data_IF_552012684104
#
_entry.id   IF_552012684104
#
_cell.length_a   1.000
_cell.length_b   1.000
_cell.length_c   1.000
_cell.angle_alpha   90.00
_cell.angle_beta   90.00
_cell.angle_gamma   90.00
#
_symmetry.space_group_name_H-M   'P 1'
#
loop_
_entity.id
_entity.type
_entity.pdbx_description
1 polymer ?
#
# COMPACT_ATOMS: atom_id res chain seq x y z
N UNK A 1 -13.41 28.81 11.44
CA UNK A 1 -14.40 27.79 12.99
C UNK A 1 -13.36 27.20 13.37
N UNK A 2 -13.80 28.04 14.61
CA UNK A 2 -12.87 27.31 15.69
C UNK A 2 -12.79 25.93 15.74
N UNK A 3 -11.08 25.15 15.80
CA UNK A 3 -11.46 24.03 15.94
C UNK A 3 -11.67 23.18 17.18
N UNK A 4 -12.12 21.86 16.18
CA UNK A 4 -12.52 21.21 17.31
C UNK A 4 -11.02 20.48 18.57
N UNK A 5 -10.07 21.67 19.05
CA UNK A 5 -9.12 21.38 19.62
C UNK A 5 -9.41 20.68 21.37
N UNK A 6 -10.45 20.83 22.22
CA UNK A 6 -10.86 20.58 23.19
C UNK A 6 -11.00 18.72 22.88
N UNK A 7 -11.36 18.69 21.71
CA UNK A 7 -11.68 16.93 21.52
C UNK A 7 -10.30 16.54 21.24
N UNK A 8 -9.72 16.93 20.57
CA UNK A 8 -8.57 16.43 20.27
C UNK A 8 -7.86 16.06 21.70
N UNK A 9 -7.60 17.33 22.47
CA UNK A 9 -7.01 17.03 23.64
C UNK A 9 -7.42 16.16 24.57
N UNK A 10 -8.62 15.71 24.75
CA UNK A 10 -9.48 15.00 25.30
C UNK A 10 -8.69 13.13 24.31
N UNK A 11 -8.51 12.99 22.86
CA UNK A 11 -8.47 12.31 22.34
C UNK A 11 -6.86 11.64 22.57
N UNK A 12 -5.72 13.14 22.31
CA UNK A 12 -4.60 12.59 22.86
C UNK A 12 -4.17 11.93 24.18
N UNK A 13 -5.01 12.49 25.54
CA UNK A 13 -4.90 12.36 26.47
C UNK A 13 -5.43 10.67 26.64
N UNK A 14 -6.46 10.48 26.27
CA UNK A 14 -6.92 8.98 25.96
C UNK A 14 -5.69 8.17 25.42
N UNK A 15 -4.93 8.49 24.13
CA UNK A 15 -3.87 7.55 23.50
C UNK A 15 -2.88 7.43 24.84
N UNK A 16 -2.67 8.65 25.24
CA UNK A 16 -1.66 8.30 26.62
C UNK A 16 -1.75 7.41 27.59
N UNK A 17 -2.99 7.60 28.16
CA UNK A 17 -3.37 6.49 28.75
C UNK A 17 -3.26 4.29 28.22
N UNK A 18 -3.77 5.11 27.47
CA UNK A 18 -3.99 3.43 26.56
C UNK A 18 -2.26 3.21 26.67
N UNK A 19 -1.50 3.59 25.67
CA UNK A 19 -0.05 3.54 26.16
C UNK A 19 0.42 2.70 27.02
N UNK A 20 0.47 3.92 28.23
CA UNK A 20 0.68 3.66 29.62
C UNK A 20 0.05 2.31 29.82
N UNK A 21 -0.82 1.60 29.52
CA UNK A 21 -1.65 0.80 30.16
C UNK A 21 -0.81 -0.34 29.36
N UNK A 22 -0.81 -0.54 28.00
CA UNK A 22 -0.39 -1.73 27.28
C UNK A 22 0.59 -1.62 27.00
N UNK A 23 1.50 -1.12 26.91
CA UNK A 23 2.67 -0.95 26.29
C UNK A 23 3.92 -2.22 26.64
N UNK A 24 3.50 -2.59 28.06
CA UNK A 24 4.50 -3.66 28.23
C UNK A 24 4.15 -5.04 27.77
N UNK A 25 2.20 -4.84 28.35
CA UNK A 25 1.57 -6.15 27.52
C UNK A 25 2.39 -6.65 25.57
N UNK A 26 2.48 -5.54 24.87
CA UNK A 26 2.65 -5.95 23.52
C UNK A 26 3.94 -5.94 23.72
N UNK A 27 5.32 -5.43 24.01
CA UNK A 27 6.32 -5.57 24.28
C UNK A 27 6.65 -7.19 24.36
N UNK A 28 6.16 -8.09 25.48
CA UNK A 28 6.44 -9.17 25.89
C UNK A 28 5.94 -10.24 25.14
N UNK A 29 4.58 -9.47 24.00
CA UNK A 29 4.21 -10.65 23.41
C UNK A 29 4.67 -10.55 21.97
N UNK A 30 5.95 -9.75 21.71
CA UNK A 30 6.85 -9.39 20.30
C UNK A 30 8.21 -10.91 20.54
N UNK A 31 8.48 -11.51 19.23
CA UNK A 31 9.58 -11.68 19.24
C UNK A 31 10.38 -11.09 19.72
N UNK A 32 11.57 -12.17 20.64
CA UNK A 32 12.44 -10.96 21.59
C UNK A 32 13.42 -10.71 20.27
N UNK A 33 13.79 -10.93 19.02
CA UNK A 33 15.11 -10.23 18.30
C UNK A 33 13.93 -8.60 18.43
N UNK A 34 12.75 -8.69 18.38
CA UNK A 34 11.96 -7.23 17.73
C UNK A 34 12.04 -6.27 19.27
N UNK A 35 12.07 -6.99 20.72
CA UNK A 35 11.43 -6.05 21.74
C UNK A 35 12.70 -5.07 22.24
N UNK A 36 13.62 -5.21 21.67
CA UNK A 36 14.87 -3.94 22.19
C UNK A 36 14.10 -2.72 21.14
N UNK A 37 13.75 -3.03 19.45
CA UNK A 37 13.46 -2.12 18.73
C UNK A 37 12.49 -1.50 19.11
N UNK A 38 11.40 -2.09 19.33
CA UNK A 38 9.90 -1.72 19.67
C UNK A 38 10.12 -0.92 21.33
N UNK A 39 10.84 -1.26 22.02
CA UNK A 39 10.69 -0.22 23.73
C UNK A 39 11.48 1.21 22.84
N UNK A 40 12.53 1.21 22.10
CA UNK A 40 12.80 2.17 21.56
C UNK A 40 11.53 3.29 21.17
N UNK A 41 10.98 2.26 19.72
CA UNK A 41 9.62 2.70 19.43
C UNK A 41 8.74 3.52 20.09
N UNK A 42 8.39 2.67 21.06
CA UNK A 42 7.92 2.79 22.35
C UNK A 42 7.62 4.59 22.89
N UNK A 43 9.41 4.60 23.11
CA UNK A 43 9.78 6.14 23.61
C UNK A 43 9.43 7.31 22.77
N UNK A 44 10.09 7.02 21.68
CA UNK A 44 9.72 7.83 19.86
C UNK A 44 8.23 8.11 20.57
N UNK A 45 7.18 7.14 20.68
CA UNK A 45 5.80 7.63 20.24
C UNK A 45 6.01 8.30 21.00
N UNK A 46 5.48 7.86 22.54
CA UNK A 46 5.71 8.92 23.84
C UNK A 46 5.90 9.80 23.88
N UNK A 47 7.33 10.33 23.17
CA UNK A 47 7.31 11.74 22.76
C UNK A 47 6.64 12.60 21.96
N UNK A 48 6.28 11.77 21.19
CA UNK A 48 4.99 12.21 19.97
C UNK A 48 3.62 12.36 20.88
N UNK A 49 3.47 11.64 21.23
CA UNK A 49 1.97 12.12 21.75
C UNK A 49 1.95 12.97 22.78
N UNK A 50 3.14 13.29 23.25
CA UNK A 50 2.96 14.50 24.55
C UNK A 50 3.49 15.64 23.46
N UNK A 51 3.93 16.18 22.83
CA UNK A 51 4.14 16.80 21.84
C UNK A 51 2.80 17.57 21.33
N UNK A 52 1.94 16.20 20.65
CA UNK A 52 0.67 16.37 20.55
C UNK A 52 0.20 17.09 21.25
N UNK A 53 0.04 16.41 22.63
CA UNK A 53 -1.20 17.15 23.80
C UNK A 53 -0.42 19.14 23.85
N UNK A 54 0.43 19.31 23.61
CA UNK A 54 0.98 20.78 23.51
C UNK A 54 0.66 21.43 22.38
N UNK A 55 1.07 20.16 21.36
CA UNK A 55 0.48 21.50 20.00
C UNK A 55 -0.89 21.38 20.22
N UNK A 56 -1.68 20.80 20.60
CA UNK A 56 -3.13 20.90 21.20
C UNK A 56 -3.59 21.76 21.81
N UNK A 57 -3.45 21.83 22.79
CA UNK A 57 -3.24 23.35 24.07
C UNK A 57 -2.68 24.89 23.45
N UNK A 58 -2.24 24.50 22.01
CA UNK A 58 -1.21 25.82 21.93
C UNK A 58 -1.96 26.18 20.62
N UNK A 59 -3.31 25.05 19.99
CA UNK A 59 -3.45 25.45 18.96
C UNK A 59 -2.82 25.22 17.68
N UNK A 60 -1.30 24.92 18.01
CA UNK A 60 -0.91 24.80 15.96
C UNK A 60 -1.17 23.43 15.75
N UNK A 61 -1.86 23.71 14.46
CA UNK A 61 -1.85 22.86 13.15
C UNK A 61 -1.20 22.13 12.62
N UNK A 62 0.01 23.31 12.27
CA UNK A 62 0.89 22.60 11.45
C UNK A 62 1.67 21.56 12.11
N UNK A 63 2.34 22.13 13.24
CA UNK A 63 2.82 20.81 14.50
C UNK A 63 2.57 19.42 14.51
N UNK A 64 0.71 19.93 14.82
CA UNK A 64 -0.40 18.70 15.38
C UNK A 64 -0.02 17.73 14.07
N UNK A 65 -0.28 18.40 12.96
CA UNK A 65 -1.02 17.17 11.95
C UNK A 65 0.57 16.86 11.39
N UNK A 66 1.87 16.94 11.56
CA UNK A 66 3.42 16.70 11.52
C UNK A 66 3.21 15.77 12.37
N UNK A 67 3.27 15.77 13.53
CA UNK A 67 3.65 14.92 14.62
C UNK A 67 2.67 14.14 14.33
N UNK A 68 1.41 14.03 14.16
CA UNK A 68 0.57 12.80 14.03
C UNK A 68 0.86 11.73 13.14
N UNK A 69 1.22 12.37 12.10
CA UNK A 69 1.50 11.36 10.73
C UNK A 69 3.02 10.55 11.38
N UNK A 70 3.73 11.30 12.20
CA UNK A 70 5.00 10.51 12.62
C UNK A 70 4.77 9.29 13.85
N UNK A 71 3.38 9.74 14.42
CA UNK A 71 3.13 9.09 15.79
C UNK A 71 2.44 7.71 14.93
N UNK A 72 1.63 7.56 13.88
CA UNK A 72 1.23 6.66 12.99
C UNK A 72 1.77 6.02 12.17
N UNK A 73 3.40 6.45 11.97
CA UNK A 73 4.41 5.60 11.27
C UNK A 73 4.84 4.91 11.86
N UNK A 74 4.96 5.28 13.40
CA UNK A 74 5.95 4.17 14.50
C UNK A 74 4.47 3.28 15.02
N UNK A 75 3.38 3.68 14.82
CA UNK A 75 1.98 1.97 15.60
C UNK A 75 2.39 1.66 14.02
N UNK A 76 2.17 2.25 12.93
CA UNK A 76 2.38 1.44 11.79
C UNK A 76 3.54 -0.01 11.64
N UNK A 77 4.85 0.48 12.34
CA UNK A 77 6.26 0.32 12.45
C UNK A 77 6.07 -1.15 13.12
N UNK A 78 5.80 -0.79 14.25
CA UNK A 78 5.70 -1.26 15.52
C UNK A 78 4.19 -2.92 15.30
N UNK A 79 3.22 -2.75 14.49
CA UNK A 79 2.37 -3.55 14.27
C UNK A 79 3.10 -4.91 12.82
N UNK A 80 3.92 -3.62 12.08
CA UNK A 80 5.08 -4.80 11.17
C UNK A 80 6.13 -5.70 12.15
N UNK A 81 6.12 -5.58 13.36
CA UNK A 81 6.92 -6.57 14.27
C UNK A 81 5.90 -7.66 14.94
N UNK A 82 5.04 -8.01 14.62
CA UNK A 82 4.05 -8.91 15.08
C UNK A 82 3.59 -9.53 13.65
N UNK A 83 4.30 -9.45 12.11
CA UNK A 83 3.90 -10.01 11.19
C UNK A 83 4.98 -11.48 10.83
N UNK A 84 4.53 -12.28 10.72
CA UNK A 84 5.42 -13.61 10.72
C UNK A 84 6.46 -13.33 10.07
N UNK A 85 7.73 -14.31 10.46
CA UNK A 85 8.70 -14.24 9.86
C UNK A 85 8.93 -14.71 8.68
N UNK A 86 7.96 -15.90 8.37
CA UNK A 86 7.85 -16.76 7.28
C UNK A 86 6.40 -16.35 6.41
N UNK A 87 6.14 -16.19 5.29
CA UNK A 87 4.76 -15.92 4.49
C UNK A 87 3.71 -17.15 4.74
N UNK A 88 2.60 -16.58 5.32
CA UNK A 88 2.31 -17.54 6.16
C UNK A 88 1.12 -18.35 5.11
N UNK A 89 0.89 -18.04 3.86
CA UNK A 89 -0.34 -18.22 2.95
C UNK A 89 0.14 -19.20 2.09
N UNK A 90 -0.72 -20.17 1.14
CA UNK A 90 -0.42 -20.59 0.22
C UNK A 90 -0.01 -20.03 -1.09
N UNK A 91 0.85 -20.29 -2.06
CA UNK A 91 0.70 -19.89 -3.22
C UNK A 91 0.99 -21.31 -4.13
N UNK A 92 0.10 -21.33 -5.37
CA UNK A 92 -0.49 -22.28 -5.98
C UNK A 92 1.13 -22.46 -6.78
N UNK A 93 1.36 -23.61 -7.20
CA UNK A 93 2.47 -24.02 -7.68
C UNK A 93 2.91 -23.48 -9.36
N UNK A 94 1.76 -23.39 -9.84
CA UNK A 94 1.75 -22.62 -11.58
C UNK A 94 1.90 -21.77 -11.28
N UNK A 95 2.16 -20.58 -10.38
CA UNK A 95 2.78 -19.19 -10.59
C UNK A 95 4.52 -19.38 -9.70
N UNK A 96 5.05 -20.51 -9.97
CA UNK A 96 6.59 -20.67 -8.91
C UNK A 96 7.49 -19.94 -10.24
N UNK A 97 7.17 -19.49 -11.58
CA UNK A 97 7.84 -18.82 -12.20
C UNK A 97 7.95 -17.40 -12.28
N UNK A 98 6.79 -16.73 -11.31
CA UNK A 98 6.45 -15.54 -11.22
C UNK A 98 7.53 -14.93 -9.47
N UNK A 99 7.54 -13.24 -9.89
CA UNK A 99 7.99 -12.74 -8.70
C UNK A 99 7.42 -12.46 -7.66
N UNK A 100 7.61 -13.06 -6.57
CA UNK A 100 6.91 -12.57 -5.13
C UNK A 100 7.76 -11.65 -4.17
N UNK A 101 6.45 -11.11 -3.43
CA UNK A 101 6.98 -10.41 -2.35
C UNK A 101 6.49 -10.68 -0.77
N UNK A 102 7.22 -11.75 -0.31
CA UNK A 102 6.85 -12.29 0.82
C UNK A 102 7.18 -11.71 2.18
N UNK A 103 6.85 -10.44 1.98
CA UNK A 103 6.80 -8.93 3.39
C UNK A 103 6.26 -8.01 2.35
N UNK A 104 7.09 -6.63 3.23
CA UNK A 104 6.57 -5.32 2.68
C UNK A 104 7.47 -4.89 1.84
N UNK A 105 7.63 -3.83 1.64
CA UNK A 105 8.49 -3.27 0.64
C UNK A 105 7.98 -1.59 0.69
N UNK A 106 8.76 -0.34 1.23
CA UNK A 106 8.71 0.90 0.55
C UNK A 106 9.08 1.55 -0.63
N UNK A 107 8.53 1.99 -0.91
CA UNK A 107 9.36 3.03 -2.43
C UNK A 107 8.92 4.12 -2.74
N UNK A 108 9.67 4.82 -2.88
CA UNK A 108 9.43 6.47 -3.48
C UNK A 108 9.26 6.41 -4.99
N UNK A 109 8.40 6.69 -5.36
CA UNK A 109 8.15 7.48 -6.60
C UNK A 109 7.97 8.50 -7.32
N UNK A 110 9.19 8.64 -8.20
CA UNK A 110 9.33 10.14 -8.65
C UNK A 110 9.08 10.40 -9.86
N UNK A 111 8.17 11.46 -9.58
CA UNK A 111 7.03 12.02 -10.77
C UNK A 111 7.71 13.67 -11.24
N UNK A 112 7.23 14.08 -12.66
CA UNK A 112 7.41 15.18 -12.93
C UNK A 112 7.15 16.48 -12.09
N UNK A 113 6.28 15.85 -10.80
CA UNK A 113 5.58 17.36 -10.27
C UNK A 113 6.29 16.92 -8.76
N UNK A 114 6.62 15.92 -8.25
CA UNK A 114 7.67 15.77 -6.90
C UNK A 114 6.96 14.13 -6.61
N UNK A 115 7.55 13.96 -5.90
CA UNK A 115 7.59 12.33 -4.75
C UNK A 115 6.94 12.05 -4.31
N UNK A 116 6.26 11.23 -4.62
CA UNK A 116 5.35 10.02 -3.74
C UNK A 116 6.05 8.78 -2.91
N UNK A 117 5.44 8.20 -2.15
CA UNK A 117 5.89 7.64 -1.10
C UNK A 117 4.89 6.31 -1.06
N UNK A 118 5.03 5.27 -1.01
CA UNK A 118 4.07 3.93 -0.96
C UNK A 118 4.60 3.21 -0.23
N UNK A 119 3.47 2.08 0.79
CA UNK A 119 3.92 1.18 1.16
C UNK A 119 3.35 0.11 0.08
N UNK A 120 3.96 -1.17 -0.58
CA UNK A 120 3.36 -2.32 -0.65
C UNK A 120 3.70 -3.27 0.21
N UNK A 121 2.21 -3.78 -0.09
CA UNK A 121 2.26 -5.61 0.60
C UNK A 121 1.74 -6.39 0.32
N UNK A 122 3.24 -7.55 0.64
CA UNK A 122 3.47 -8.78 0.08
C UNK A 122 2.39 -9.95 0.42
N UNK A 123 2.14 -9.56 2.14
CA UNK A 123 1.76 -10.43 2.46
C UNK A 123 0.13 -10.70 2.02
N UNK A 124 -0.99 -9.77 1.40
CA UNK A 124 -1.77 -10.02 0.72
C UNK A 124 -2.06 -9.75 -0.44
N UNK A 125 -0.79 -9.64 -1.40
CA UNK A 125 -0.96 -9.34 -2.99
C UNK A 125 0.54 -9.87 -3.27
N UNK A 126 0.96 -11.30 -3.01
CA UNK A 126 2.44 -11.34 -3.21
C UNK A 126 2.71 -11.55 -4.56
N UNK A 127 2.30 -11.85 -5.59
CA UNK A 127 2.27 -12.11 -7.10
C UNK A 127 2.28 -10.47 -7.58
N UNK A 128 1.48 -9.88 -6.95
CA UNK A 128 1.27 -8.53 -7.87
C UNK A 128 2.37 -7.74 -7.32
N UNK A 129 2.54 -7.84 -6.00
CA UNK A 129 3.27 -6.65 -5.42
C UNK A 129 4.76 -7.29 -5.79
N UNK A 130 4.92 -8.46 -6.24
CA UNK A 130 5.97 -9.02 -6.46
C UNK A 130 6.48 -8.44 -7.71
N UNK A 131 5.70 -8.75 -8.72
CA UNK A 131 5.76 -8.07 -9.93
C UNK A 131 6.12 -6.65 -10.12
N UNK A 132 5.65 -5.85 -9.13
CA UNK A 132 5.77 -4.28 -9.17
C UNK A 132 7.08 -3.87 -8.89
N UNK A 133 7.15 -4.64 -7.45
CA UNK A 133 8.97 -4.45 -7.12
C UNK A 133 10.50 -4.92 -7.82
N UNK A 134 9.84 -6.00 -8.71
CA UNK A 134 10.20 -6.70 -9.31
C UNK A 134 11.38 -5.72 -10.56
N UNK A 135 10.29 -5.03 -11.14
CA UNK A 135 9.91 -3.87 -12.46
C UNK A 135 10.64 -2.38 -12.13
N UNK A 136 10.06 -2.05 -10.97
CA UNK A 136 10.76 -1.03 -10.49
C UNK A 136 12.27 -1.07 -10.32
N UNK A 137 13.14 -2.62 -9.41
CA UNK A 137 14.01 -2.58 -9.38
C UNK A 137 14.81 -2.86 -10.25
N UNK A 138 14.29 -3.43 -12.17
CA UNK A 138 14.90 -4.19 -12.89
C UNK A 138 14.40 -1.96 -13.96
N UNK A 139 14.16 -1.09 -13.20
CA UNK A 139 14.07 0.50 -13.67
C UNK A 139 12.84 0.30 -15.25
N UNK A 140 12.16 -0.70 -15.20
CA UNK A 140 11.53 -0.49 -16.20
C UNK A 140 10.03 0.97 -15.94
N UNK A 141 10.11 1.21 -14.95
CA UNK A 141 9.02 2.22 -14.79
C UNK A 141 9.53 3.57 -15.16
N UNK A 142 10.72 3.58 -15.77
CA UNK A 142 11.68 4.89 -15.42
C UNK A 142 11.37 5.65 -17.51
N UNK A 143 10.89 6.85 -16.64
CA UNK A 143 10.13 7.78 -17.81
C UNK A 143 8.71 7.33 -18.14
N UNK A 144 8.14 6.53 -17.97
CA UNK A 144 6.45 6.00 -18.49
C UNK A 144 5.97 7.26 -18.04
N UNK A 145 4.71 7.11 -19.33
CA UNK A 145 3.56 7.99 -19.12
C UNK A 145 2.61 7.87 -18.29
N UNK A 146 2.04 8.65 -18.05
CA UNK A 146 0.64 8.60 -17.35
C UNK A 146 -0.47 8.46 -18.66
N UNK A 147 -0.66 7.42 -18.99
CA UNK A 147 -1.48 6.67 -19.99
C UNK A 147 -3.27 6.68 -19.74
N UNK A 148 -3.12 7.15 -18.65
CA UNK A 148 -4.75 7.32 -18.43
C UNK A 148 -5.07 7.92 -17.12
N UNK A 149 -6.05 9.33 -16.96
CA UNK A 149 -6.44 9.86 -15.86
C UNK A 149 -7.56 10.00 -15.95
N UNK A 150 -8.20 9.70 -15.16
CA UNK A 150 -10.06 9.89 -15.31
C UNK A 150 -10.50 10.92 -13.34
N UNK A 151 -10.72 11.64 -13.70
CA UNK A 151 -11.18 12.35 -12.64
C UNK A 151 -11.98 11.75 -10.91
N UNK A 152 -11.60 11.91 -10.38
CA UNK A 152 -12.26 11.10 -9.18
C UNK A 152 -11.79 9.39 -9.60
N UNK A 153 -11.52 9.27 -10.51
CA UNK A 153 -11.44 7.54 -10.53
C UNK A 153 -10.04 6.78 -10.42
N UNK A 154 -9.41 6.91 -11.44
CA UNK A 154 -8.19 6.27 -11.74
C UNK A 154 -6.60 7.52 -12.37
N UNK A 155 -5.90 7.35 -11.87
CA UNK A 155 -4.66 7.57 -12.73
C UNK A 155 -3.75 6.47 -13.11
N UNK A 156 -3.72 6.26 -13.82
CA UNK A 156 -2.77 4.44 -14.63
C UNK A 156 -1.22 4.97 -15.60
N UNK A 157 -0.83 4.33 -15.40
CA UNK A 157 0.74 4.22 -15.86
C UNK A 157 1.08 2.93 -16.38
N UNK A 158 2.71 2.43 -16.60
CA UNK A 158 3.24 1.27 -16.21
C UNK A 158 2.92 0.64 -17.70
N UNK A 159 2.27 1.21 -18.58
CA UNK A 159 2.38 0.98 -20.38
C UNK A 159 3.85 1.28 -20.99
N UNK A 160 4.04 0.04 -21.24
CA UNK A 160 5.68 0.53 -22.01
C UNK A 160 5.53 1.75 -23.52
N UNK A 161 6.97 2.02 -23.60
CA UNK A 161 6.72 2.59 -24.44
C UNK A 161 7.13 1.60 -26.20
N UNK A 162 6.19 1.64 -27.07
CA UNK A 162 5.88 0.80 -28.16
C UNK A 162 4.51 -0.18 -28.43
N UNK A 163 5.17 -1.80 -29.21
CA UNK A 163 3.84 -1.85 -29.27
C UNK A 163 3.36 -2.69 -28.24
N UNK A 164 4.42 -2.96 -27.27
CA UNK A 164 4.03 -3.91 -26.07
C UNK A 164 2.88 -3.82 -25.36
N UNK A 165 2.32 -3.93 -24.54
CA UNK A 165 1.03 -3.49 -23.58
C UNK A 165 1.50 -3.62 -22.14
N UNK A 166 2.13 -4.64 -21.91
CA UNK A 166 2.76 -5.31 -21.02
C UNK A 166 4.51 -5.47 -20.79
N UNK A 167 4.50 -6.23 -19.31
CA UNK A 167 5.90 -6.30 -19.30
C UNK A 167 6.08 -7.28 -20.48
N UNK A 168 7.17 -7.52 -21.24
CA UNK A 168 8.14 -8.32 -22.35
C UNK A 168 9.28 -8.90 -21.54
N UNK A 169 9.31 -9.99 -21.03
CA UNK A 169 10.91 -10.74 -20.62
C UNK A 169 11.62 -10.86 -21.90
N UNK A 170 13.02 -10.08 -21.22
CA UNK A 170 13.77 -10.36 -22.36
C UNK A 170 15.28 -11.24 -22.47
N UNK A 171 14.59 -12.51 -22.20
CA UNK A 171 15.46 -13.84 -21.88
C UNK A 171 14.50 -14.36 -22.39
N UNK A 172 12.99 -14.46 -22.15
CA UNK A 172 12.23 -15.30 -22.69
C UNK A 172 11.33 -15.05 -24.08
N UNK A 173 11.45 -13.64 -24.17
CA UNK A 173 10.35 -12.97 -25.68
C UNK A 173 8.87 -12.85 -25.36
N UNK A 174 8.45 -13.48 -23.94
CA UNK A 174 7.12 -13.65 -23.85
C UNK A 174 6.64 -12.53 -22.59
N UNK A 175 5.60 -11.90 -22.74
CA UNK A 175 4.92 -11.61 -22.13
C UNK A 175 4.73 -11.81 -20.86
N UNK A 176 5.37 -11.02 -19.70
CA UNK A 176 4.62 -11.70 -18.47
C UNK A 176 3.12 -11.35 -18.02
N UNK A 177 2.58 -12.25 -17.54
CA UNK A 177 1.06 -11.92 -16.84
C UNK A 177 1.19 -12.65 -15.56
N UNK A 178 0.31 -11.60 -14.66
CA UNK A 178 -0.03 -11.82 -13.07
C UNK A 178 -1.08 -11.82 -12.95
N UNK A 179 -1.82 -13.08 -12.25
CA UNK A 179 -2.87 -13.25 -11.72
C UNK A 179 -3.87 -12.56 -11.16
N UNK A 180 -4.61 -11.79 -11.44
CA UNK A 180 -5.78 -11.38 -10.33
C UNK A 180 -5.70 -12.72 -8.93
N UNK A 181 -5.31 -12.12 -8.03
CA UNK A 181 -5.14 -11.75 -6.75
C UNK A 181 -5.91 -11.16 -5.66
N UNK A 182 -6.65 -11.50 -4.67
CA UNK A 182 -7.48 -11.41 -3.87
C UNK A 182 -7.92 -12.17 -2.42
N UNK A 183 -7.46 -11.36 -1.37
CA UNK A 183 -7.96 -11.88 -0.04
C UNK A 183 -8.90 -11.86 0.83
N UNK A 184 -9.47 -12.02 1.51
CA UNK A 184 -10.89 -11.60 2.29
C UNK A 184 -10.02 -11.90 3.61
N UNK A 185 -10.39 -10.89 4.92
CA UNK A 185 -9.83 -11.19 6.16
C UNK A 185 -10.40 -12.57 6.28
N UNK A 186 -9.62 -13.25 7.48
CA UNK A 186 -10.07 -13.97 8.19
C UNK A 186 -10.08 -15.40 7.56
N UNK A 187 -10.08 -15.51 6.06
CA UNK A 187 -9.81 -16.52 5.13
C UNK A 187 -8.26 -17.17 5.00
N UNK A 188 -8.22 -18.07 4.95
CA UNK A 188 -7.00 -19.00 4.62
C UNK A 188 -5.95 -19.19 3.19
N UNK A 189 -7.22 -19.20 2.27
CA UNK A 189 -6.90 -19.26 0.63
C UNK A 189 -6.74 -17.68 -0.34
N UNK A 190 -5.90 -16.93 -0.47
CA UNK A 190 -6.24 -16.34 -2.00
C UNK A 190 -6.78 -17.09 -2.75
N UNK A 191 -8.11 -16.01 -3.37
CA UNK A 191 -8.61 -16.21 -4.93
C UNK A 191 -7.40 -15.79 -5.78
N UNK A 192 -7.29 -16.85 -6.73
CA UNK A 192 -6.85 -16.19 -7.93
C UNK A 192 -7.45 -16.37 -9.32
N UNK A 193 -7.34 -15.33 -10.18
CA UNK A 193 -7.78 -15.40 -11.31
C UNK A 193 -9.88 -15.57 -11.63
N UNK A 194 -10.45 -15.04 -10.26
CA UNK A 194 -11.68 -14.75 -10.14
C UNK A 194 -12.15 -13.42 -9.55
N UNK A 195 -12.57 -13.39 -9.98
CA UNK A 195 -13.61 -11.80 -9.27
C UNK A 195 -14.25 -12.61 -8.26
N UNK A 196 -14.87 -11.83 -7.36
CA UNK A 196 -15.91 -11.93 -6.04
C UNK A 196 -17.36 -11.76 -7.04
N UNK A 197 -17.52 -11.24 -7.59
CA UNK A 197 -18.88 -11.19 -8.77
C UNK A 197 -18.59 -12.96 -9.41
N UNK A 198 -17.69 -13.39 -9.77
CA UNK A 198 -17.43 -14.83 -10.11
C UNK A 198 -18.19 -15.56 -9.00
N UNK A 199 -17.43 -15.63 -7.42
CA UNK A 199 -17.14 -16.28 -6.91
C UNK A 199 -18.75 -16.15 -5.82
N UNK A 200 -19.75 -15.27 -6.28
CA UNK A 200 -20.80 -14.96 -5.43
C UNK A 200 -21.05 -14.23 -4.07
N UNK A 201 -19.68 -13.71 -4.05
CA UNK A 201 -19.29 -12.91 -2.57
C UNK A 201 -19.49 -11.29 -2.82
N UNK A 202 -20.74 -10.93 -3.23
CA UNK A 202 -20.87 -9.89 -3.70
C UNK A 202 -21.19 -8.81 -2.45
N UNK A 203 -21.18 -9.35 -0.74
CA UNK A 203 -20.89 -8.41 0.08
C UNK A 203 -19.35 -9.02 0.88
N UNK A 204 -18.88 -9.19 0.26
CA UNK A 204 -17.18 -9.41 1.10
C UNK A 204 -16.29 -8.06 0.43
N UNK A 205 -15.11 -7.94 1.90
CA UNK A 205 -14.83 -6.59 1.84
C UNK A 205 -13.50 -7.44 1.60
N UNK A 206 -12.24 -7.22 0.03
CA UNK A 206 -11.30 -7.69 0.00
C UNK A 206 -9.93 -6.88 1.72
N UNK A 207 -8.93 -7.75 1.90
CA UNK A 207 -8.19 -7.58 3.11
C UNK A 207 -7.60 -6.38 2.64
N UNK A 208 -7.12 -5.91 1.35
CA UNK A 208 -6.92 -4.53 1.22
C UNK A 208 -7.44 -3.93 0.01
N UNK A 209 -8.56 -3.25 0.81
CA UNK A 209 -9.36 -2.76 0.35
C UNK A 209 -9.32 -1.40 -0.70
N UNK A 210 -10.15 -0.60 -1.60
CA UNK A 210 -9.80 0.42 -2.51
C UNK A 210 -11.05 1.43 -1.79
N UNK A 211 -10.60 2.05 -0.84
CA UNK A 211 -11.06 2.61 -0.06
C UNK A 211 -10.13 4.10 0.95
N UNK A 212 -9.18 4.64 -0.07
CA UNK A 212 -8.74 5.63 0.48
C UNK A 212 -7.60 6.28 -0.88
N UNK A 213 -7.45 7.32 -1.00
CA UNK A 213 -6.91 8.07 -2.17
C UNK A 213 -5.11 7.17 -2.16
N UNK A 214 -5.20 7.10 -3.15
CA UNK A 214 -3.64 6.81 -3.56
C UNK A 214 -3.33 5.54 -3.29
N UNK A 215 -4.75 4.27 -3.16
CA UNK A 215 -4.22 2.74 -2.82
C UNK A 215 -4.38 2.20 -4.32
N UNK A 216 -2.52 1.61 -4.49
CA UNK A 216 -2.09 1.26 -5.39
C UNK A 216 -2.91 -0.04 -6.24
N UNK A 217 -3.50 -0.15 -7.12
CA UNK A 217 -4.13 -1.01 -7.91
C UNK A 217 -3.54 -2.05 -9.53
N UNK A 218 -3.81 -2.98 -9.14
CA UNK A 218 -3.19 -3.95 -10.56
C UNK A 218 -4.07 -3.85 -11.44
N UNK A 219 -3.96 -3.44 -13.51
CA UNK A 219 -4.49 -3.37 -14.10
C UNK A 219 -4.69 -4.51 -15.10
N UNK A 220 -5.78 -5.19 -14.99
CA UNK A 220 -5.78 -6.00 -16.45
C UNK A 220 -7.20 -5.64 -17.57
N UNK A 221 -7.03 -6.13 -18.25
CA UNK A 221 -7.84 -5.79 -19.33
C UNK A 221 -9.54 -6.14 -18.60
N UNK A 222 -10.31 -5.85 -19.91
CA UNK A 222 -11.69 -6.26 -19.54
C UNK A 222 -12.35 -6.87 -19.36
N UNK A 223 -11.58 -7.63 -20.39
CA UNK A 223 -11.67 -9.42 -21.07
C UNK A 223 -10.98 -10.58 -20.57
N UNK A 224 -10.06 -9.99 -19.62
CA UNK A 224 -9.14 -11.13 -18.66
C UNK A 224 -9.09 -10.63 -17.69
N UNK A 225 -8.90 -11.40 -16.36
CA UNK A 225 -8.46 -11.13 -14.99
C UNK A 225 -7.12 -11.43 -15.22
N UNK A 226 -6.46 -12.44 -15.89
CA UNK A 226 -4.92 -13.23 -15.33
C UNK A 226 -4.41 -12.53 -16.63
N UNK A 227 -4.35 -11.05 -17.24
CA UNK A 227 -3.80 -10.65 -18.05
C UNK A 227 -2.73 -9.00 -17.85
N UNK A 228 -2.81 -8.94 -16.50
CA UNK A 228 -2.30 -7.95 -15.72
C UNK A 228 -0.54 -8.04 -16.09
N UNK A 229 0.01 -7.15 -16.20
CA UNK A 229 1.21 -7.15 -17.00
C UNK A 229 1.96 -6.46 -16.14
N UNK A 230 2.46 -5.18 -16.46
CA UNK A 230 3.21 -4.23 -16.12
C UNK A 230 2.38 -2.87 -15.21
N UNK A 231 0.74 -2.35 -15.95
CA UNK A 231 0.71 -1.74 -16.06
C UNK A 231 -0.95 -1.37 -14.65
N UNK A 232 -0.34 -0.22 -13.95
CA UNK A 232 -0.85 0.07 -12.42
C UNK A 232 -1.69 1.12 -12.12
N UNK A 233 -2.56 1.82 -11.43
CA UNK A 233 -3.14 2.40 -11.32
C UNK A 233 -3.28 3.68 -9.75
N UNK A 234 -2.82 4.58 -9.53
CA UNK A 234 -3.25 4.78 -8.36
C UNK A 234 -5.07 5.43 -8.36
N UNK A 235 -5.94 4.92 -7.37
CA UNK A 235 -7.03 5.21 -7.01
C UNK A 235 -7.15 6.05 -6.38
N UNK A 236 -8.16 7.41 -7.16
CA UNK A 236 -8.30 8.46 -6.71
C UNK A 236 -9.41 8.78 -5.83
N UNK A 237 -9.80 7.77 -4.64
CA UNK A 237 -10.87 8.26 -3.74
C UNK A 237 -11.93 9.40 -3.54
N UNK A 238 -12.83 9.33 -3.78
CA UNK A 238 -13.37 10.72 -3.48
C UNK A 238 -14.35 10.54 -2.13
N UNK A 239 -14.51 10.67 -1.26
CA UNK A 239 -15.65 9.89 -0.02
C UNK A 239 -17.12 10.43 -0.25
N UNK A 240 -16.91 11.87 -1.06
CA UNK A 240 -18.60 12.08 -1.44
C UNK A 240 -18.86 11.22 -2.63
N UNK A 241 -18.05 10.51 -3.15
CA UNK A 241 -18.58 10.34 -4.60
C UNK A 241 -19.08 8.58 -4.06
N UNK A 242 -18.25 7.91 -3.43
CA UNK A 242 -18.18 6.49 -2.81
C UNK A 242 -18.89 6.19 -1.85
N UNK A 243 -19.87 5.17 -2.42
CA UNK A 243 -20.76 4.94 -1.47
C UNK A 243 -20.73 4.39 0.29
N UNK A 244 -20.75 3.90 1.22
CA UNK A 244 -20.23 4.13 2.17
C UNK A 244 -20.16 2.20 2.52
N UNK A 245 -19.31 1.75 2.78
CA UNK A 245 -18.98 0.22 2.98
C UNK A 245 -17.92 0.58 1.81
N UNK A 246 -18.18 -0.59 0.36
CA UNK A 246 -17.74 -1.26 -0.52
C UNK A 246 -17.15 -0.10 -1.88
N UNK A 247 -16.06 -0.34 -2.38
CA UNK A 247 -16.33 0.31 -3.94
C UNK A 247 -16.35 -0.50 -5.02
N UNK A 248 -16.74 -0.26 -5.71
CA UNK A 248 -17.45 -0.73 -7.37
C UNK A 248 -16.16 -1.51 -7.67
N UNK A 249 -14.83 -1.38 -7.62
CA UNK A 249 -13.75 -2.24 -8.38
C UNK A 249 -13.29 -2.97 -7.08
N UNK A 250 -13.70 -2.90 -5.67
CA UNK A 250 -13.09 -3.90 -4.63
C UNK A 250 -13.59 -5.72 -4.94
N UNK A 251 -12.83 -6.35 -5.47
CA UNK A 251 -13.09 -7.72 -5.73
C UNK A 251 -12.98 -7.70 -7.46
N UNK A 252 -13.03 -7.11 -7.84
CA UNK A 252 -12.65 -6.84 -9.34
C UNK A 252 -10.60 -6.58 -9.97
N UNK A 253 -10.37 -5.32 -9.02
CA UNK A 253 -8.81 -5.57 -9.24
C UNK A 253 -8.52 -5.92 -7.96
N UNK A 254 -6.62 -6.43 -8.13
CA UNK A 254 -5.67 -6.31 -6.93
C UNK A 254 -5.46 -5.16 -6.67
N UNK A 255 -5.62 -4.81 -5.19
CA UNK A 255 -4.88 -3.67 -4.55
C UNK A 255 -3.85 -4.37 -4.15
N UNK A 256 -2.58 -3.32 -4.02
CA UNK A 256 -1.44 -4.02 -3.70
C UNK A 256 -0.35 -3.16 -2.86
N UNK A 257 -1.09 -2.24 -2.57
CA UNK A 257 -0.24 -1.11 -1.73
C UNK A 257 -0.88 -0.04 -1.43
N UNK A 258 -0.63 1.13 -0.50
CA UNK A 258 -0.80 2.69 -0.48
C UNK A 258 -0.14 3.69 -0.40
N UNK A 259 -0.12 4.43 -1.00
CA UNK A 259 0.20 5.69 -0.70
C UNK A 259 0.63 6.16 1.07
N UNK A 260 1.48 7.17 1.54
CA UNK A 260 1.86 7.41 2.31
C UNK A 260 1.68 8.49 2.72
N UNK A 261 2.70 9.14 1.77
CA UNK A 261 3.05 10.33 1.44
C UNK A 261 3.21 11.00 -0.14
N UNK A 262 3.19 12.29 0.07
CA UNK A 262 2.65 13.01 -1.28
C UNK A 262 1.33 13.08 -2.28
N UNK A 263 0.29 12.87 -1.21
CA UNK A 263 -0.90 12.68 -1.78
C UNK A 263 -1.47 14.21 -2.90
N UNK A 264 -0.68 15.43 -2.10
CA UNK A 264 -0.53 16.67 -3.14
C UNK A 264 -0.57 16.80 -4.11
N UNK A 265 0.89 15.75 -4.41
CA UNK A 265 1.31 15.47 -5.68
C UNK A 265 0.48 14.71 -6.39
N UNK A 266 -0.07 13.68 -6.00
CA UNK A 266 -1.33 12.75 -6.69
C UNK A 266 -2.16 13.80 -7.56
N UNK A 267 -2.64 14.30 -6.08
CA UNK A 267 -3.79 15.48 -6.95
C UNK A 267 -3.55 16.17 -8.08
N UNK A 268 -2.12 16.85 -8.23
CA UNK A 268 -1.68 17.62 -9.27
C UNK A 268 -1.06 16.89 -10.86
N UNK A 269 -1.25 15.29 -10.64
CA UNK A 269 -0.58 14.63 -11.86
C UNK A 269 -1.95 14.83 -12.85
N UNK A 270 -1.30 14.46 -13.93
CA UNK A 270 -2.12 14.57 -15.36
C UNK A 270 -1.69 13.56 -16.82
N UNK A 271 -2.12 13.28 -17.29
CA UNK A 271 -1.79 12.96 -18.38
C UNK A 271 -0.82 13.57 -19.13
N UNK A 272 0.17 14.43 -18.92
CA UNK A 272 0.94 15.43 -19.66
C UNK A 272 1.92 14.88 -18.82
N UNK A 273 1.72 14.34 -17.43
CA UNK A 273 2.98 14.08 -16.34
C UNK A 273 3.77 12.25 -17.10
N UNK A 274 4.73 12.30 -16.01
CA UNK A 274 5.82 10.97 -16.33
C UNK A 274 5.68 10.59 -14.79
N UNK A 275 5.72 8.98 -14.98
CA UNK A 275 6.67 8.55 -13.86
C UNK A 275 8.48 8.67 -14.11
N UNK A 276 9.17 9.03 -13.35
CA UNK A 276 10.48 9.33 -13.58
C UNK A 276 11.60 8.73 -13.38
N UNK A 277 10.98 7.52 -12.11
CA UNK A 277 11.21 6.11 -11.35
C UNK A 277 10.43 5.76 -10.36
N UNK A 278 10.69 4.29 -9.64
CA UNK A 278 10.11 3.66 -8.65
C UNK A 278 11.24 3.23 -8.43
N UNK A 279 11.92 3.92 -6.80
CA UNK A 279 12.96 3.62 -5.91
C UNK A 279 12.53 2.60 -5.00
N UNK A 280 13.27 1.45 -4.73
CA UNK A 280 12.79 0.36 -3.39
C UNK A 280 13.27 1.21 -1.93
N UNK A 281 12.90 1.65 -1.73
CA UNK A 281 13.63 2.24 -0.64
C UNK A 281 14.15 1.40 0.50
N UNK A 282 13.39 0.25 0.85
CA UNK A 282 13.50 -0.95 1.94
C UNK A 282 12.49 -2.04 1.59
N UNK A 283 12.69 -3.33 1.73
CA UNK A 283 12.16 -4.29 1.90
C UNK A 283 12.69 -5.20 0.35
N UNK A 284 13.50 -4.95 -0.52
CA UNK A 284 13.67 -5.40 -1.36
C UNK A 284 14.26 -7.12 -0.89
N UNK A 285 14.69 -7.59 0.31
CA UNK A 285 15.35 -8.55 1.04
C UNK A 285 13.73 -9.70 0.55
N UNK A 286 12.85 -9.17 1.24
CA UNK A 286 11.45 -10.06 0.44
C UNK A 286 11.09 -10.57 -0.46
N UNK A 287 11.69 -9.63 -1.57
CA UNK A 287 11.82 -10.12 -3.27
C UNK A 287 11.90 -11.61 -3.54
N UNK A 288 11.57 -12.53 -4.23
CA UNK A 288 12.29 -13.72 -4.30
C UNK A 288 11.63 -14.04 -6.23
N UNK A 289 12.33 -13.69 -7.07
CA UNK A 289 11.56 -13.97 -8.25
C UNK A 289 11.59 -15.47 -8.67
N UNK A 290 11.83 -16.39 -7.99
CA UNK A 290 11.42 -17.89 -8.27
C UNK A 290 10.98 -18.40 -6.93
N UNK A 291 9.79 -19.55 -6.99
CA UNK A 291 9.34 -20.42 -5.47
C UNK A 291 10.73 -21.45 -5.19
#
# INVERSE_FOLDING_TARGET
RGGRWPALTKTVTKCQSLLKKYQSKIIQELPNDKKKIAEKTFLELKENINSLQDYAKSKDKYAFVSTRKEALDKIGGLEEYFLPNQYPYYIPEEFDDLPRLLGRARVNIKTSKGDMKAIVDGFNAPLTAGAFIDLSSKGFYKNLPINRAEEFFVLQTGDPIGEAIGYVDPETNKERNVPLEIRIPDEKDTFYNQTFEDLGLYTETPTLPFATLGTLGWSHSNTAVDDGSSQFFFFLYEAELNPAGRNLIDGRNAAFGYLVDGFDILEELTKDDIIISIDVLDGIENLKLHA
#
